data_IF_999776631924
#
_entry.id   IF_999776631924
#
_cell.length_a   1.000
_cell.length_b   1.000
_cell.length_c   1.000
_cell.angle_alpha   90.00
_cell.angle_beta   90.00
_cell.angle_gamma   90.00
#
_symmetry.space_group_name_H-M   'P 1'
#
loop_
_entity.id
_entity.type
_entity.pdbx_description
1 polymer ?
#
# COMPACT_ATOMS: atom_id res chain seq x y z
N UNK A 1 40.04 -38.28 53.66
CA UNK A 1 40.78 -37.56 52.41
C UNK A 1 40.35 -38.48 51.15
N UNK A 2 40.42 -40.27 51.30
CA UNK A 2 40.37 -40.75 49.76
C UNK A 2 38.92 -40.78 49.87
N UNK A 3 37.69 -40.64 50.67
CA UNK A 3 36.56 -40.27 50.10
C UNK A 3 36.02 -39.41 49.29
N UNK A 4 36.75 -38.05 49.69
CA UNK A 4 36.12 -37.01 49.15
C UNK A 4 37.01 -36.63 47.98
N UNK A 5 38.03 -37.04 47.91
CA UNK A 5 39.02 -36.86 46.86
C UNK A 5 38.29 -37.57 45.19
N UNK A 6 37.62 -39.04 45.72
CA UNK A 6 36.59 -39.97 45.08
C UNK A 6 35.44 -39.21 44.19
N UNK A 7 34.72 -38.52 45.12
CA UNK A 7 33.91 -37.95 45.00
C UNK A 7 33.68 -36.44 43.94
N UNK A 8 35.30 -35.33 44.00
CA UNK A 8 35.71 -34.85 43.21
C UNK A 8 35.74 -35.13 41.91
N UNK A 9 36.71 -36.39 41.74
CA UNK A 9 37.19 -36.84 40.53
C UNK A 9 35.64 -37.03 39.86
N UNK A 10 34.93 -37.84 40.22
CA UNK A 10 33.75 -38.77 39.86
C UNK A 10 33.57 -37.09 39.21
N UNK A 11 33.02 -36.18 39.98
CA UNK A 11 31.68 -34.41 39.82
C UNK A 11 32.25 -33.89 38.57
N UNK A 12 34.04 -34.17 38.55
CA UNK A 12 34.52 -33.98 37.33
C UNK A 12 34.69 -34.40 36.18
N UNK A 13 34.35 -35.99 36.32
CA UNK A 13 34.26 -36.52 35.11
C UNK A 13 32.98 -36.12 34.92
N UNK A 14 31.83 -36.56 35.61
CA UNK A 14 30.36 -36.01 35.21
C UNK A 14 30.52 -34.49 34.69
N UNK A 15 31.14 -33.48 35.09
CA UNK A 15 30.99 -32.13 34.34
C UNK A 15 31.57 -32.12 32.87
N UNK A 16 32.71 -33.34 32.80
CA UNK A 16 33.30 -33.01 31.20
C UNK A 16 32.53 -33.79 30.68
N UNK A 17 32.09 -35.23 30.83
CA UNK A 17 30.62 -35.77 30.04
C UNK A 17 29.64 -35.03 29.73
N UNK A 18 29.02 -34.24 30.72
CA UNK A 18 28.18 -33.38 30.00
C UNK A 18 28.37 -31.77 29.64
N UNK A 19 29.85 -31.50 29.48
CA UNK A 19 30.33 -30.55 28.07
C UNK A 19 30.53 -31.55 27.50
N UNK A 20 31.16 -32.28 27.30
CA UNK A 20 31.25 -33.27 25.58
C UNK A 20 29.66 -33.28 25.30
N UNK A 21 28.88 -33.85 26.07
CA UNK A 21 27.47 -33.75 25.61
C UNK A 21 27.11 -32.58 24.68
N UNK A 22 27.04 -31.88 25.71
CA UNK A 22 26.75 -30.18 25.15
C UNK A 22 27.44 -30.00 23.54
N UNK A 23 28.65 -30.17 23.50
CA UNK A 23 29.34 -29.99 22.06
C UNK A 23 28.78 -30.87 20.95
N UNK A 24 27.91 -32.02 21.60
CA UNK A 24 26.95 -32.52 20.46
C UNK A 24 25.99 -32.10 20.18
N UNK A 25 25.42 -31.25 20.92
CA UNK A 25 23.50 -30.67 20.72
C UNK A 25 24.23 -30.14 19.58
N UNK A 26 23.45 -30.78 18.70
CA UNK A 26 23.07 -29.59 16.99
C UNK A 26 22.72 -28.78 17.56
N UNK A 27 22.69 -27.04 17.37
CA UNK A 27 22.61 -26.19 17.16
C UNK A 27 21.38 -26.38 15.85
N UNK A 28 20.16 -26.03 15.98
CA UNK A 28 19.79 -25.85 14.65
C UNK A 28 20.09 -24.70 13.78
N UNK A 29 20.49 -24.99 12.74
CA UNK A 29 20.89 -24.32 11.88
C UNK A 29 19.52 -23.52 11.42
N UNK A 30 19.16 -22.42 12.20
CA UNK A 30 17.95 -21.47 11.46
C UNK A 30 18.57 -21.23 10.17
N UNK A 31 17.90 -21.42 9.02
CA UNK A 31 18.53 -21.37 8.05
C UNK A 31 16.88 -19.70 7.98
N UNK A 32 18.11 -19.06 8.19
CA UNK A 32 17.44 -17.27 7.99
C UNK A 32 17.62 -17.09 6.38
N UNK A 33 17.03 -18.22 6.21
CA UNK A 33 16.32 -17.39 4.52
C UNK A 33 14.87 -16.93 4.66
N UNK A 34 14.86 -15.57 3.78
CA UNK A 34 13.61 -15.04 3.56
C UNK A 34 12.69 -16.11 2.74
N UNK A 35 11.99 -16.49 3.39
CA UNK A 35 10.34 -17.32 2.81
C UNK A 35 9.43 -16.69 2.53
N UNK A 36 9.28 -16.78 1.20
CA UNK A 36 7.94 -16.35 0.29
C UNK A 36 6.83 -17.33 0.19
N UNK A 37 5.54 -16.96 0.59
CA UNK A 37 4.27 -17.50 0.32
C UNK A 37 3.72 -16.60 -0.74
N UNK A 38 3.16 -17.56 -1.72
CA UNK A 38 2.66 -17.28 -2.36
C UNK A 38 0.66 -17.55 -2.20
N UNK A 39 -0.11 -16.56 -2.21
CA UNK A 39 -1.16 -16.29 -1.84
C UNK A 39 -2.33 -15.75 -2.95
N UNK A 40 -2.96 -16.91 -3.12
CA UNK A 40 -3.81 -16.71 -3.92
C UNK A 40 -4.63 -16.18 -3.63
N UNK A 41 -5.61 -14.58 -4.02
CA UNK A 41 -6.40 -13.70 -3.51
C UNK A 41 -8.11 -14.31 -4.21
N UNK A 42 -7.91 -15.26 -5.39
CA UNK A 42 -8.71 -15.66 -6.28
C UNK A 42 -9.38 -13.95 -7.06
N UNK A 43 -10.96 -14.15 -7.18
CA UNK A 43 -11.40 -13.27 -8.06
C UNK A 43 -12.98 -12.92 -7.21
N UNK A 44 -13.47 -11.49 -7.64
CA UNK A 44 -14.38 -10.97 -7.40
C UNK A 44 -15.35 -12.22 -7.53
N UNK A 45 -16.84 -12.37 -6.81
CA UNK A 45 -17.89 -13.21 -7.81
C UNK A 45 -18.57 -12.90 -8.89
N UNK A 46 -18.43 -13.71 -9.91
CA UNK A 46 -19.50 -13.77 -11.32
C UNK A 46 -17.99 -12.85 -12.06
N UNK A 47 -16.75 -12.66 -11.72
CA UNK A 47 -15.49 -12.62 -12.40
C UNK A 47 -14.75 -13.88 -12.45
N UNK A 48 -14.33 -14.04 -13.91
CA UNK A 48 -13.57 -14.62 -14.26
C UNK A 48 -11.84 -14.97 -14.20
N UNK A 49 -10.92 -13.12 -14.26
CA UNK A 49 -9.82 -12.77 -13.80
C UNK A 49 -9.55 -11.51 -12.61
N UNK A 50 -8.55 -11.56 -12.37
CA UNK A 50 -7.88 -10.34 -10.97
C UNK A 50 -6.48 -10.06 -11.41
N UNK A 51 -6.06 -9.10 -11.49
CA UNK A 51 -5.08 -8.45 -11.44
C UNK A 51 -4.55 -7.45 -9.74
N UNK A 52 -3.35 -7.60 -9.11
CA UNK A 52 -2.86 -6.79 -8.29
C UNK A 52 -2.51 -5.46 -8.42
N UNK A 53 -2.39 -4.47 -8.58
CA UNK A 53 -2.39 -3.38 -8.64
C UNK A 53 -1.45 -2.51 -7.97
N UNK A 54 -1.39 -2.63 -6.50
CA UNK A 54 -0.72 -2.23 -4.92
C UNK A 54 -0.52 -2.73 -3.82
N UNK A 55 0.25 -2.86 -3.59
CA UNK A 55 0.11 -3.57 -1.78
C UNK A 55 0.83 -2.55 -0.66
N UNK A 56 0.58 -2.65 0.15
CA UNK A 56 1.00 -1.66 1.71
C UNK A 56 1.28 -2.67 2.91
N UNK A 57 2.19 -2.17 3.75
CA UNK A 57 3.16 -2.79 4.55
C UNK A 57 2.37 -3.55 5.49
N UNK A 58 1.13 -3.31 5.56
CA UNK A 58 0.15 -4.41 6.29
C UNK A 58 -0.39 -5.57 5.23
N UNK A 59 0.21 -5.70 3.89
CA UNK A 59 0.17 -6.95 3.33
C UNK A 59 -1.48 -6.33 2.75
N UNK A 60 -2.07 -5.20 2.82
CA UNK A 60 -3.37 -5.15 2.52
C UNK A 60 -3.18 -5.07 0.10
N UNK A 61 -3.80 -5.31 -0.76
CA UNK A 61 -3.53 -5.11 -1.49
C UNK A 61 -5.26 -4.57 -2.40
N UNK A 62 -4.74 -3.70 -3.34
CA UNK A 62 -5.50 -3.00 -4.12
C UNK A 62 -5.59 -3.68 -5.42
N UNK A 63 -6.77 -3.81 -6.93
CA UNK A 63 -6.48 -4.56 -7.39
C UNK A 63 -8.21 -4.52 -8.41
N UNK A 64 -7.75 -5.17 -9.56
CA UNK A 64 -8.94 -4.87 -10.38
C UNK A 64 -8.68 -6.64 -10.73
N UNK A 65 -10.50 -6.83 -10.91
CA UNK A 65 -11.69 -8.16 -11.38
C UNK A 65 -12.08 -7.68 -12.36
N UNK A 66 -11.75 -8.35 -13.68
CA UNK A 66 -12.35 -7.96 -14.76
C UNK A 66 -13.39 -6.51 -14.95
N UNK A 67 -12.66 -5.33 -14.64
CA UNK A 67 -13.15 -4.09 -14.88
C UNK A 67 -13.72 -3.17 -13.27
N UNK A 68 -14.06 -4.44 -12.43
CA UNK A 68 -14.15 -4.01 -10.82
C UNK A 68 -12.90 -3.91 -9.77
N UNK A 69 -12.72 -2.64 -9.45
CA UNK A 69 -11.85 -2.34 -8.74
C UNK A 69 -12.08 -2.99 -7.35
N UNK A 70 -10.72 -4.09 -6.12
CA UNK A 70 -11.42 -4.31 -5.41
C UNK A 70 -10.29 -3.99 -4.43
N UNK A 71 -10.04 -4.55 -2.82
CA UNK A 71 -9.49 -4.12 -1.80
C UNK A 71 -9.64 -5.54 -0.96
N UNK A 72 -8.06 -6.33 -0.96
CA UNK A 72 -8.10 -7.30 -0.26
C UNK A 72 -7.24 -7.11 1.20
N UNK A 73 -8.20 -7.42 2.40
CA UNK A 73 -7.48 -7.49 3.45
C UNK A 73 -7.23 -9.03 3.97
N UNK A 74 -6.00 -9.28 4.46
CA UNK A 74 -5.74 -10.52 5.31
C UNK A 74 -6.68 -10.88 5.96
N UNK A 75 -7.33 -9.85 6.81
CA UNK A 75 -8.21 -10.31 8.03
C UNK A 75 -9.88 -10.24 7.50
N UNK A 76 -10.03 -9.89 6.41
CA UNK A 76 -11.79 -9.10 5.67
C UNK A 76 -12.01 -9.76 4.66
N UNK A 77 -11.11 -10.59 3.77
CA UNK A 77 -11.29 -10.71 2.40
C UNK A 77 -11.42 -9.74 1.55
N UNK A 78 -11.93 -9.97 0.10
CA UNK A 78 -12.02 -8.85 -0.74
C UNK A 78 -13.23 -8.41 -0.93
N UNK A 79 -13.08 -7.02 -0.79
CA UNK A 79 -14.17 -6.34 -1.11
C UNK A 79 -14.68 -5.44 -2.30
N UNK A 80 -15.39 -5.27 -2.67
CA UNK A 80 -15.66 -4.09 -4.16
C UNK A 80 -15.71 -2.76 -3.68
N UNK A 81 -15.05 -2.44 -4.55
CA UNK A 81 -14.46 -0.49 -4.08
C UNK A 81 -15.66 0.25 -5.37
N UNK A 82 -15.22 0.08 -6.30
CA UNK A 82 -16.12 0.63 -7.68
C UNK A 82 -15.87 0.01 -9.03
N UNK A 83 -16.52 -0.15 -10.01
CA UNK A 83 -16.89 -0.48 -11.47
C UNK A 83 -16.40 0.20 -11.98
N UNK A 84 -15.17 -0.11 -13.15
CA UNK A 84 -14.77 0.76 -14.29
C UNK A 84 -14.06 1.77 -13.22
N UNK A 85 -13.15 1.20 -12.53
CA UNK A 85 -11.90 1.93 -11.57
C UNK A 85 -10.45 1.60 -11.76
N UNK A 86 -9.94 2.27 -11.97
CA UNK A 86 -8.54 1.49 -12.77
C UNK A 86 -7.08 2.51 -12.38
N UNK A 87 -6.17 2.52 -12.46
CA UNK A 87 -4.85 3.30 -11.88
C UNK A 87 -4.73 3.55 -10.34
N UNK A 88 -4.61 2.22 -9.51
CA UNK A 88 -5.36 2.09 -7.89
C UNK A 88 -3.89 2.25 -7.93
N UNK A 89 -4.10 2.64 -6.63
CA UNK A 89 -2.54 2.77 -5.47
C UNK A 89 -3.17 2.87 -4.29
N UNK A 90 -2.71 2.26 -3.40
CA UNK A 90 -2.65 2.08 -1.61
C UNK A 90 -1.78 2.25 -0.83
N UNK A 91 -1.97 3.59 0.01
CA UNK A 91 -1.12 3.64 1.45
C UNK A 91 -1.18 2.43 2.37
N UNK A 92 -0.29 2.83 3.58
CA UNK A 92 -0.07 1.83 4.54
C UNK A 92 -0.90 2.09 5.83
N UNK A 93 -1.89 2.92 5.23
CA UNK A 93 -3.18 3.37 6.25
C UNK A 93 -4.38 2.79 5.60
N UNK A 94 -4.25 1.60 4.45
CA UNK A 94 -5.35 1.37 3.70
C UNK A 94 -6.26 2.15 2.92
N UNK A 95 -5.99 3.38 2.70
CA UNK A 95 -6.40 4.63 1.96
C UNK A 95 -6.20 4.04 0.75
N UNK A 96 -7.41 4.03 -0.69
CA UNK A 96 -6.81 3.68 -1.97
C UNK A 96 -7.46 4.78 -2.26
N UNK A 97 -6.69 4.97 -3.69
CA UNK A 97 -7.22 6.53 -4.63
C UNK A 97 -7.09 5.27 -6.00
N UNK A 98 -7.89 5.81 -7.17
CA UNK A 98 -7.38 5.63 -8.18
C UNK A 98 -8.37 6.56 -9.15
N UNK A 99 -8.53 6.29 -10.35
CA UNK A 99 -9.29 6.70 -11.39
C UNK A 99 -10.69 6.34 -11.97
N UNK A 100 -12.16 6.70 -12.11
CA UNK A 100 -13.18 5.65 -12.59
C UNK A 100 -14.20 6.74 -13.68
N UNK A 101 -14.57 5.56 -14.93
CA UNK A 101 -15.69 6.75 -15.41
C UNK A 101 -16.51 6.45 -14.71
N UNK A 102 -16.85 7.58 -14.95
CA UNK A 102 -18.41 8.67 -14.08
C UNK A 102 -19.31 9.03 -15.46
N UNK A 103 -20.23 8.50 -15.88
CA UNK A 103 -21.26 8.49 -16.73
C UNK A 103 -22.22 9.47 -16.21
N UNK A 104 -22.69 10.75 -16.45
CA UNK A 104 -23.55 11.75 -16.01
C UNK A 104 -24.91 11.16 -16.67
N UNK A 105 -25.87 12.20 -15.95
CA UNK A 105 -27.74 11.90 -16.74
C UNK A 105 -27.53 12.29 -18.12
N UNK A 106 -26.52 12.73 -18.73
CA UNK A 106 -26.86 12.99 -19.98
C UNK A 106 -26.13 12.20 -21.00
N UNK A 107 -25.02 11.53 -20.31
CA UNK A 107 -24.64 10.23 -21.26
C UNK A 107 -23.00 10.53 -21.47
N UNK A 108 -22.66 11.78 -21.36
CA UNK A 108 -21.57 11.55 -20.74
C UNK A 108 -20.51 11.14 -20.16
N UNK A 109 -19.26 10.58 -20.54
CA UNK A 109 -18.41 9.65 -19.65
C UNK A 109 -17.62 10.58 -19.62
N UNK A 110 -17.00 10.98 -18.09
CA UNK A 110 -15.70 11.54 -17.61
C UNK A 110 -14.71 11.02 -16.76
N UNK A 111 -13.61 10.64 -17.30
CA UNK A 111 -12.85 10.37 -15.78
C UNK A 111 -12.61 11.08 -14.69
N UNK A 112 -13.16 10.89 -13.45
CA UNK A 112 -13.32 11.57 -12.23
C UNK A 112 -12.27 10.33 -11.32
N UNK A 113 -11.59 11.04 -10.56
CA UNK A 113 -10.23 10.39 -9.41
C UNK A 113 -11.65 9.81 -8.32
N UNK A 114 -11.52 9.12 -7.25
CA UNK A 114 -11.55 9.07 -6.32
C UNK A 114 -10.65 8.14 -5.20
N UNK A 115 -11.08 8.56 -4.16
CA UNK A 115 -10.85 7.67 -2.80
C UNK A 115 -11.26 6.87 -2.30
N UNK A 116 -10.96 5.89 -1.91
CA UNK A 116 -11.44 4.95 -0.51
C UNK A 116 -11.14 4.38 0.55
N UNK A 117 -11.87 4.09 1.71
CA UNK A 117 -11.24 3.71 2.72
C UNK A 117 -12.33 2.39 3.27
N UNK A 118 -12.05 1.48 3.95
CA UNK A 118 -13.27 0.53 4.49
C UNK A 118 -14.28 1.38 5.80
N UNK A 119 -13.39 2.44 6.35
CA UNK A 119 -13.92 3.28 7.59
C UNK A 119 -15.36 4.60 6.60
N UNK A 120 -14.17 4.96 5.58
CA UNK A 120 -14.94 6.38 5.13
C UNK A 120 -16.10 5.60 3.67
N UNK A 121 -16.09 4.47 2.81
CA UNK A 121 -16.19 4.69 1.88
C UNK A 121 -15.63 5.57 0.87
N UNK A 122 -16.75 5.16 -0.33
CA UNK A 122 -15.84 6.03 -0.93
C UNK A 122 -16.25 7.83 -1.79
N UNK A 123 -15.75 8.34 -1.98
CA UNK A 123 -15.75 10.04 -2.12
C UNK A 123 -14.95 10.05 -3.84
N UNK A 124 -16.40 10.56 -4.71
CA UNK A 124 -15.70 10.64 -6.09
C UNK A 124 -15.26 12.41 -6.39
N UNK A 125 -14.43 12.46 -7.57
CA UNK A 125 -14.30 14.03 -7.28
C UNK A 125 -13.55 14.58 -8.88
N UNK A 126 -13.81 15.45 -9.17
CA UNK A 126 -14.00 16.09 -10.59
C UNK A 126 -15.11 16.84 -10.82
N UNK A 127 -15.33 17.90 -11.50
CA UNK A 127 -15.74 19.07 -12.44
C UNK A 127 -16.66 17.83 -13.19
N UNK A 128 -17.99 17.91 -13.62
CA UNK A 128 -19.24 16.98 -14.58
C UNK A 128 -18.56 17.45 -16.16
N UNK A 129 -18.05 19.18 -16.12
CA UNK A 129 -18.35 19.46 -16.83
C UNK A 129 -17.20 20.66 -17.75
N UNK A 130 -15.82 20.13 -16.97
CA UNK A 130 -14.52 20.94 -17.30
C UNK A 130 -14.15 19.77 -16.45
N UNK A 131 -13.29 18.47 -16.92
CA UNK A 131 -12.44 17.60 -16.34
C UNK A 131 -11.21 18.45 -16.94
N UNK A 132 -10.21 19.18 -15.66
CA UNK A 132 -9.10 19.61 -15.58
C UNK A 132 -8.18 17.79 -16.21
N UNK A 133 -7.36 17.72 -17.31
CA UNK A 133 -6.55 16.60 -17.66
C UNK A 133 -5.83 16.18 -16.47
N UNK A 134 -6.38 15.33 -15.66
CA UNK A 134 -5.65 14.88 -14.11
C UNK A 134 -4.28 14.05 -14.72
N UNK A 135 -3.42 14.57 -14.91
CA UNK A 135 -2.05 13.22 -15.45
C UNK A 135 -1.24 12.42 -14.47
N UNK A 136 -1.25 13.35 -13.37
CA UNK A 136 -0.22 12.16 -11.65
C UNK A 136 -1.18 12.60 -10.46
N UNK A 137 -1.50 11.62 -9.41
CA UNK A 137 -1.77 11.51 -8.33
C UNK A 137 -0.86 10.72 -7.54
N UNK A 138 -0.60 10.93 -6.20
CA UNK A 138 -0.09 10.61 -5.17
C UNK A 138 -0.94 10.19 -3.68
N UNK A 139 -0.67 9.33 -2.85
CA UNK A 139 -1.35 9.33 -1.72
C UNK A 139 -0.19 9.65 -0.92
N UNK A 140 0.02 10.02 -0.05
CA UNK A 140 0.69 10.02 1.23
C UNK A 140 0.59 9.58 2.29
N UNK A 141 1.14 8.91 2.88
CA UNK A 141 1.11 7.84 4.27
C UNK A 141 0.08 8.63 5.60
N UNK A 142 -0.41 10.29 5.27
CA UNK A 142 -1.64 11.07 5.99
C UNK A 142 -3.09 10.68 5.34
N UNK A 143 -2.80 10.01 4.37
CA UNK A 143 -4.04 9.92 3.46
C UNK A 143 -4.36 10.69 2.57
N UNK A 144 -3.41 11.66 2.14
CA UNK A 144 -3.68 12.87 1.11
C UNK A 144 -3.88 12.49 0.08
N UNK A 145 -4.78 13.18 -0.53
CA UNK A 145 -4.54 12.39 -2.13
C UNK A 145 -4.06 14.45 -2.99
N UNK A 146 -3.25 13.82 -3.82
CA UNK A 146 -2.81 15.13 -4.24
C UNK A 146 -2.68 14.60 -6.16
N UNK A 147 -3.42 15.66 -6.39
CA UNK A 147 -3.14 15.91 -8.49
C UNK A 147 -2.99 16.87 -8.73
N UNK A 148 -2.37 16.81 -9.99
CA UNK A 148 -1.91 18.13 -10.89
C UNK A 148 -3.83 18.77 -11.72
N UNK A 149 -3.60 19.94 -12.01
CA UNK A 149 -4.60 20.28 -12.68
C UNK A 149 -3.78 21.44 -13.36
N UNK A 150 -4.12 21.72 -15.04
CA UNK A 150 -3.61 22.45 -15.89
C UNK A 150 -3.93 21.42 -17.08
N UNK A 151 -3.89 22.45 -18.17
CA UNK A 151 -4.62 22.15 -19.71
C UNK A 151 -3.09 21.91 -20.21
N UNK A 152 -4.04 21.26 -22.35
CA UNK A 152 -2.73 20.93 -22.49
C UNK A 152 -1.75 22.20 -23.52
N UNK A 153 -1.44 23.01 -22.87
CA UNK A 153 -0.44 23.71 -23.54
C UNK A 153 -0.17 24.77 -22.29
N UNK A 154 1.75 24.92 -22.50
CA UNK A 154 1.87 25.69 -21.86
C UNK A 154 1.83 27.04 -21.01
N UNK A 155 1.15 27.59 -20.78
CA UNK A 155 0.30 28.95 -20.68
C UNK A 155 -0.63 28.74 -19.40
N UNK A 156 -0.67 27.75 -18.80
CA UNK A 156 -1.03 27.88 -17.65
C UNK A 156 -0.13 26.61 -16.58
N UNK A 157 0.24 26.85 -16.14
CA UNK A 157 1.22 26.24 -15.36
C UNK A 157 0.42 25.33 -14.40
N UNK A 158 0.90 23.66 -14.84
CA UNK A 158 0.46 22.80 -13.53
C UNK A 158 0.57 23.06 -12.38
N UNK A 159 -0.70 23.07 -12.07
CA UNK A 159 -0.68 23.28 -10.19
C UNK A 159 -0.94 22.23 -9.78
N UNK A 160 -0.32 21.92 -8.24
CA UNK A 160 -0.22 20.67 -7.54
C UNK A 160 -1.02 21.05 -6.67
N UNK A 161 -2.49 20.52 -6.21
CA UNK A 161 -3.38 20.21 -5.42
C UNK A 161 -3.69 19.40 -4.50
N UNK A 162 -3.62 19.30 -3.02
CA UNK A 162 -3.69 18.09 -2.65
C UNK A 162 -5.18 18.36 -1.76
N UNK A 163 -5.42 17.33 -1.37
CA UNK A 163 -6.55 17.36 -0.42
C UNK A 163 -6.33 16.19 1.27
N UNK A 164 -6.59 17.02 1.90
CA UNK A 164 -6.67 16.59 3.27
C UNK A 164 -7.85 15.02 3.39
N UNK A 165 -7.35 14.65 4.31
CA UNK A 165 -8.77 13.30 4.99
C UNK A 165 -9.80 14.14 5.31
N UNK A 166 -9.48 15.36 6.21
CA UNK A 166 -10.76 16.44 6.92
C UNK A 166 -11.30 17.06 5.09
N UNK A 167 -11.11 16.66 4.02
CA UNK A 167 -11.57 17.36 2.95
C UNK A 167 -11.26 18.50 2.13
N UNK A 168 -10.42 19.63 3.23
CA UNK A 168 -9.53 20.64 2.95
C UNK A 168 -8.51 20.29 1.88
N UNK A 169 -8.60 21.04 1.08
CA UNK A 169 -8.01 21.36 -0.44
C UNK A 169 -7.12 22.41 -0.15
N UNK A 170 -5.64 22.24 -0.39
CA UNK A 170 -4.76 22.79 -0.38
C UNK A 170 -3.76 22.91 -1.86
N UNK A 171 -3.96 24.01 -2.34
CA UNK A 171 -2.65 24.54 -2.88
C UNK A 171 -1.14 24.15 -3.06
N UNK A 172 -0.54 23.27 -3.18
CA UNK A 172 0.63 23.16 -2.42
C UNK A 172 2.01 23.54 -3.01
N UNK A 173 1.64 23.44 -4.22
CA UNK A 173 2.78 24.40 -5.03
C UNK A 173 2.66 24.40 -6.37
N UNK A 174 3.28 25.75 -7.37
CA UNK A 174 3.28 25.67 -8.90
C UNK A 174 4.26 24.60 -9.02
N UNK A 175 3.35 23.16 -9.68
CA UNK A 175 4.11 22.17 -10.25
C UNK A 175 5.05 22.35 -11.45
N UNK A 176 6.28 22.10 -11.69
CA UNK A 176 7.36 22.36 -12.31
C UNK A 176 6.81 22.38 -14.16
N UNK A 177 7.04 23.17 -14.99
CA UNK A 177 6.45 23.67 -16.08
C UNK A 177 6.50 22.27 -17.12
N UNK A 178 5.52 21.07 -16.83
CA UNK A 178 5.47 20.49 -17.72
C UNK A 178 6.42 19.44 -18.78
N UNK A 179 6.24 17.98 -18.63
CA UNK A 179 7.15 16.94 -18.98
C UNK A 179 8.19 15.92 -18.63
N UNK A 180 8.09 16.74 -17.19
CA UNK A 180 9.31 15.73 -15.75
C UNK A 180 8.69 15.12 -14.74
N UNK A 181 8.92 14.14 -14.77
CA UNK A 181 8.25 13.75 -13.46
C UNK A 181 9.12 14.29 -12.43
N UNK A 182 7.90 14.24 -11.16
CA UNK A 182 8.00 14.98 -9.85
C UNK A 182 7.59 14.05 -8.71
N UNK A 183 8.17 14.29 -7.63
CA UNK A 183 8.00 13.82 -6.61
C UNK A 183 7.50 14.53 -5.32
N UNK A 184 6.70 14.35 -5.11
CA UNK A 184 6.10 15.48 -3.72
C UNK A 184 6.35 14.95 -2.17
N UNK A 185 7.00 15.51 -1.23
CA UNK A 185 7.09 15.03 -0.39
C UNK A 185 6.51 15.37 0.79
N UNK A 186 5.61 15.19 1.81
CA UNK A 186 5.47 15.84 2.86
C UNK A 186 6.66 16.15 3.58
N UNK A 187 7.13 17.57 3.95
CA UNK A 187 7.65 18.07 4.66
C UNK A 187 7.21 17.76 6.41
N UNK A 188 8.00 17.53 7.50
CA UNK A 188 7.68 17.23 8.73
C UNK A 188 7.50 19.11 9.22
N UNK A 189 6.89 19.31 9.92
CA UNK A 189 6.36 21.27 10.59
C UNK A 189 8.03 21.37 11.23
N UNK A 190 8.29 22.08 10.68
CA UNK A 190 9.61 22.62 11.49
C UNK A 190 11.30 22.11 10.25
N UNK A 191 10.89 21.74 9.04
CA UNK A 191 12.21 21.35 8.28
C UNK A 191 12.25 22.48 7.41
#
# INVERSE_FOLDING_TARGET
MKKKLKFLFLSLLLLFVLFIAYLFVPFPIIHSGVRYEVIDLGTLPKRNGSMASDINNLGQVVGNSDGQAFFWDPRERMTEILDQAWDLQINDSGVVVGRVNVTSATGWTANKMFIWSATSGTAVFGDPINPPTLREFLIDASSSVCWTQGGPSIADPAKLFCRDPDGSIKEVLEAPPTSSWFFVRRLAAGE
#
